data_IF_623377712095
#
_entry.id   IF_623377712095
#
_cell.length_a   1.000
_cell.length_b   1.000
_cell.length_c   1.000
_cell.angle_alpha   90.00
_cell.angle_beta   90.00
_cell.angle_gamma   90.00
#
_symmetry.space_group_name_H-M   'P 1'
#
loop_
_entity.id
_entity.type
_entity.pdbx_description
1 polymer ?
#
# COMPACT_ATOMS: atom_id res chain seq x y z
N UNK A 1 -85.40 48.71 63.81
CA UNK A 1 -84.63 49.37 62.47
C UNK A 1 -83.70 48.43 62.15
N UNK A 2 -84.46 47.15 61.43
CA UNK A 2 -84.44 47.32 59.73
C UNK A 2 -82.75 47.75 59.24
N UNK A 3 -82.14 47.61 58.80
CA UNK A 3 -81.62 46.63 57.25
C UNK A 3 -80.21 46.89 57.36
N UNK A 4 -79.98 45.51 56.93
CA UNK A 4 -80.06 44.84 55.36
C UNK A 4 -79.35 43.55 55.15
N UNK A 5 -79.36 42.52 54.66
CA UNK A 5 -78.68 41.67 54.41
C UNK A 5 -78.37 41.54 53.25
N UNK A 6 -77.31 41.68 52.92
CA UNK A 6 -76.61 41.40 51.45
C UNK A 6 -76.46 40.03 50.69
N UNK A 7 -77.45 39.41 50.54
CA UNK A 7 -77.20 38.25 49.38
C UNK A 7 -76.77 38.40 48.40
N UNK A 8 -75.11 38.08 48.02
CA UNK A 8 -74.70 38.15 46.58
C UNK A 8 -74.99 36.79 46.06
N UNK A 9 -75.87 36.13 44.98
CA UNK A 9 -76.09 35.49 44.20
C UNK A 9 -74.47 34.81 43.75
N UNK A 10 -74.68 33.82 43.12
CA UNK A 10 -73.27 32.60 42.87
C UNK A 10 -73.13 33.26 41.17
N UNK A 11 -71.06 33.32 41.15
CA UNK A 11 -71.13 32.16 40.39
C UNK A 11 -70.23 30.99 40.69
N UNK A 12 -70.54 29.75 39.98
CA UNK A 12 -69.98 29.01 39.70
C UNK A 12 -68.81 28.87 38.81
N UNK A 13 -67.37 29.05 39.42
CA UNK A 13 -65.86 29.05 38.61
C UNK A 13 -66.02 27.74 38.31
N UNK A 14 -65.52 26.95 37.32
CA UNK A 14 -64.98 26.00 36.50
C UNK A 14 -63.75 25.63 37.27
N UNK A 15 -63.71 23.65 37.78
CA UNK A 15 -63.17 23.24 38.37
C UNK A 15 -62.46 22.89 36.84
N UNK A 16 -61.58 23.27 36.63
CA UNK A 16 -60.30 22.58 35.76
C UNK A 16 -58.74 23.60 35.18
N UNK A 17 -58.11 24.05 36.47
CA UNK A 17 -56.85 24.26 36.25
C UNK A 17 -56.36 23.62 37.24
N UNK A 18 -55.88 22.22 36.93
CA UNK A 18 -54.97 21.49 38.12
C UNK A 18 -53.84 22.03 37.87
N UNK A 19 -53.11 23.00 38.35
CA UNK A 19 -51.86 23.84 38.64
C UNK A 19 -50.90 22.36 38.74
N UNK A 20 -50.36 21.90 37.81
CA UNK A 20 -48.98 21.00 37.44
C UNK A 20 -47.88 21.27 38.53
N UNK A 21 -47.22 20.75 39.78
CA UNK A 21 -46.91 21.23 40.26
C UNK A 21 -45.31 21.12 39.59
N UNK A 22 -44.38 22.51 39.25
CA UNK A 22 -43.09 22.49 38.81
C UNK A 22 -42.45 20.87 39.18
N UNK A 23 -42.02 20.55 37.42
CA UNK A 23 -41.62 19.53 37.79
C UNK A 23 -39.97 19.57 38.53
N UNK A 24 -39.46 18.77 39.91
CA UNK A 24 -39.01 18.19 39.98
C UNK A 24 -37.49 18.72 39.19
N UNK A 25 -36.57 19.06 39.14
CA UNK A 25 -35.32 19.55 38.35
C UNK A 25 -34.96 18.15 38.65
N UNK A 26 -34.33 17.45 37.52
CA UNK A 26 -34.26 16.12 37.74
C UNK A 26 -32.98 16.15 38.42
N UNK A 27 -32.89 14.42 39.37
CA UNK A 27 -31.75 14.75 40.37
C UNK A 27 -30.42 14.18 39.88
N UNK A 28 -29.33 14.78 40.57
CA UNK A 28 -27.78 14.10 40.05
C UNK A 28 -28.00 12.83 39.18
N UNK A 29 -27.99 12.68 37.56
CA UNK A 29 -27.52 11.77 36.98
C UNK A 29 -26.39 11.14 37.33
N UNK A 30 -25.79 9.81 37.66
CA UNK A 30 -24.59 9.26 37.20
C UNK A 30 -23.98 8.28 36.56
N UNK A 31 -22.72 8.41 36.38
CA UNK A 31 -22.13 7.72 35.09
C UNK A 31 -21.86 6.16 35.77
N UNK A 32 -22.37 5.63 35.48
CA UNK A 32 -22.39 3.84 36.05
C UNK A 32 -22.19 3.54 34.74
N UNK A 33 -20.77 2.80 34.57
CA UNK A 33 -20.69 1.37 33.30
C UNK A 33 -20.31 0.53 33.49
N UNK A 34 -20.05 -0.60 33.20
CA UNK A 34 -19.56 -2.45 33.55
C UNK A 34 -18.36 -2.34 34.51
N UNK A 35 -17.63 -1.10 34.41
CA UNK A 35 -16.26 -1.36 35.10
C UNK A 35 -16.88 -0.20 36.10
N UNK A 36 -17.56 0.30 36.57
CA UNK A 36 -17.96 1.07 37.93
C UNK A 36 -17.57 0.37 39.13
N UNK A 37 -17.02 0.38 40.00
CA UNK A 37 -16.75 -0.47 41.11
C UNK A 37 -16.84 0.73 42.34
N UNK A 38 -17.51 0.24 43.88
CA UNK A 38 -17.79 1.76 44.59
C UNK A 38 -17.44 1.11 45.94
N UNK A 39 -16.61 1.99 46.91
CA UNK A 39 -16.86 1.36 48.33
C UNK A 39 -18.19 1.89 49.06
N UNK A 40 -18.12 1.12 50.06
CA UNK A 40 -19.18 1.35 50.87
C UNK A 40 -19.39 3.04 51.18
N UNK A 41 -20.95 3.75 50.97
CA UNK A 41 -20.96 4.81 51.16
C UNK A 41 -20.55 6.04 49.95
N UNK A 42 -19.73 5.09 48.87
CA UNK A 42 -19.06 6.54 47.76
C UNK A 42 -20.44 6.29 47.10
N UNK A 43 -20.60 7.86 46.49
CA UNK A 43 -21.62 7.77 44.90
C UNK A 43 -20.81 7.54 44.13
N UNK A 44 -21.58 7.24 42.83
CA UNK A 44 -20.49 7.44 41.62
C UNK A 44 -20.67 8.80 40.94
N UNK A 45 -19.52 8.83 39.74
CA UNK A 45 -19.53 10.24 39.71
C UNK A 45 -20.45 10.48 38.75
N UNK A 46 -20.79 11.84 38.83
CA UNK A 46 -21.91 12.65 38.13
C UNK A 46 -21.44 12.89 36.53
N UNK A 47 -22.78 11.86 35.89
CA UNK A 47 -22.59 12.08 34.40
C UNK A 47 -22.46 13.70 33.64
N UNK A 48 -22.60 14.68 35.05
CA UNK A 48 -22.50 16.21 34.06
C UNK A 48 -21.18 16.72 34.90
N UNK A 49 -20.64 16.00 35.35
CA UNK A 49 -19.02 16.12 36.39
C UNK A 49 -18.37 15.89 35.10
N UNK A 50 -18.03 17.15 34.68
CA UNK A 50 -16.56 17.48 33.83
C UNK A 50 -15.66 17.90 34.65
N UNK A 51 -14.46 17.05 34.77
CA UNK A 51 -12.88 16.96 35.39
C UNK A 51 -12.83 18.51 34.71
N UNK A 52 -11.86 19.20 36.59
CA UNK A 52 -11.79 20.65 36.58
C UNK A 52 -10.75 20.73 35.90
N UNK A 53 -10.64 20.77 34.30
CA UNK A 53 -9.77 21.29 33.34
C UNK A 53 -9.76 22.72 33.04
N UNK A 54 -8.44 23.16 33.35
CA UNK A 54 -8.01 24.62 33.39
C UNK A 54 -7.91 25.04 31.89
N UNK A 55 -7.49 26.36 31.85
CA UNK A 55 -7.76 26.88 30.03
C UNK A 55 -5.90 26.46 29.36
N UNK A 56 -5.19 26.12 30.53
CA UNK A 56 -3.86 25.79 30.32
C UNK A 56 -3.75 24.15 29.59
N UNK A 57 -5.05 23.16 30.25
CA UNK A 57 -5.05 21.71 29.88
C UNK A 57 -5.14 21.66 28.50
N UNK A 58 -5.75 22.77 27.95
CA UNK A 58 -6.42 22.86 26.15
C UNK A 58 -5.22 23.73 25.32
N UNK A 59 -3.80 24.07 26.38
CA UNK A 59 -2.61 24.76 25.49
C UNK A 59 -1.41 24.06 25.39
N UNK A 60 -0.58 24.08 24.25
CA UNK A 60 0.62 23.41 23.82
C UNK A 60 1.27 24.72 23.97
N UNK A 61 2.86 24.40 24.58
CA UNK A 61 3.43 25.55 24.96
C UNK A 61 3.78 25.91 23.08
N UNK A 62 4.95 27.01 23.42
CA UNK A 62 5.58 27.42 21.82
C UNK A 62 6.51 26.38 21.55
N UNK A 63 7.20 25.82 22.14
CA UNK A 63 7.71 24.32 21.86
C UNK A 63 7.41 23.67 21.78
N UNK A 64 6.14 23.09 22.40
CA UNK A 64 5.35 21.77 21.32
C UNK A 64 4.57 22.11 20.16
N UNK A 65 4.29 23.26 19.91
CA UNK A 65 3.93 23.94 18.46
C UNK A 65 5.05 24.14 17.79
N UNK A 66 6.37 24.20 17.97
CA UNK A 66 7.29 24.30 17.39
C UNK A 66 8.01 22.64 16.72
N UNK A 67 7.57 21.62 17.48
CA UNK A 67 8.34 20.57 17.06
C UNK A 67 6.98 19.40 16.22
N UNK A 68 5.30 19.80 16.72
CA UNK A 68 4.51 19.56 15.96
C UNK A 68 4.25 20.09 14.47
N UNK A 69 5.11 21.78 14.37
CA UNK A 69 5.42 21.89 13.26
C UNK A 69 6.23 21.09 12.48
N UNK A 70 7.29 20.14 12.56
CA UNK A 70 7.67 19.15 11.76
C UNK A 70 6.93 18.35 11.28
N UNK A 71 6.55 18.09 9.93
CA UNK A 71 5.78 17.14 9.04
C UNK A 71 6.03 16.14 9.73
N UNK A 72 4.92 15.17 10.32
CA UNK A 72 4.72 14.26 11.08
C UNK A 72 4.48 13.34 9.58
N UNK A 73 4.42 13.53 8.25
CA UNK A 73 3.99 12.35 7.54
C UNK A 73 5.20 12.76 6.37
N UNK A 74 5.22 11.71 5.63
CA UNK A 74 6.19 12.12 4.18
C UNK A 74 6.08 12.93 3.12
N UNK A 75 6.52 13.56 2.53
CA UNK A 75 6.78 14.64 1.97
C UNK A 75 5.55 14.40 0.92
N UNK A 76 5.92 13.17 -0.34
CA UNK A 76 4.78 12.42 -1.18
C UNK A 76 3.30 12.68 -0.37
N UNK A 77 3.40 12.00 0.92
CA UNK A 77 1.84 11.80 1.20
C UNK A 77 1.29 13.38 1.50
N UNK A 78 2.14 14.56 2.17
CA UNK A 78 1.70 15.66 2.07
C UNK A 78 1.11 15.93 0.76
N UNK A 79 2.20 16.26 -0.34
CA UNK A 79 1.60 17.14 -1.92
C UNK A 79 0.32 16.15 -2.15
N UNK A 80 0.28 14.58 -2.05
CA UNK A 80 -1.03 14.24 -2.13
C UNK A 80 -2.34 14.08 -2.21
N UNK A 81 -2.32 14.36 -0.24
CA UNK A 81 -3.28 14.84 0.58
C UNK A 81 -3.52 16.17 0.04
N UNK A 82 -2.88 17.48 -0.07
CA UNK A 82 -3.22 18.46 -0.22
C UNK A 82 -3.36 18.78 -1.69
N UNK A 83 -2.90 18.32 -2.46
CA UNK A 83 -3.59 17.75 -4.13
C UNK A 83 -5.30 17.34 -4.19
N UNK A 84 -5.32 16.39 -3.29
CA UNK A 84 -6.15 15.83 -3.20
C UNK A 84 -7.67 16.47 -2.34
N UNK A 85 -6.94 17.28 -1.41
CA UNK A 85 -7.81 17.82 -0.64
C UNK A 85 -8.12 19.10 -1.47
N UNK A 86 -7.55 19.92 -1.77
CA UNK A 86 -7.75 21.11 -2.90
C UNK A 86 -8.91 20.75 -4.04
N UNK A 87 -8.90 19.84 -4.48
CA UNK A 87 -10.24 19.32 -5.04
C UNK A 87 -11.26 18.98 -4.83
N UNK A 88 -11.10 18.19 -4.01
CA UNK A 88 -12.55 18.28 -2.69
C UNK A 88 -13.06 19.62 -2.69
N UNK A 89 -12.06 20.33 -2.24
CA UNK A 89 -12.78 22.20 -1.49
C UNK A 89 -13.20 22.63 -2.71
N UNK A 90 -12.62 22.53 -3.52
CA UNK A 90 -13.36 22.89 -4.88
C UNK A 90 -14.65 22.69 -5.71
N UNK A 91 -14.63 20.71 -5.84
CA UNK A 91 -15.64 20.41 -5.93
C UNK A 91 -17.20 20.50 -4.50
N UNK A 92 -16.45 20.96 -3.32
CA UNK A 92 -17.56 21.65 -2.54
C UNK A 92 -18.20 22.56 -2.62
N UNK A 93 -17.36 24.01 -3.16
CA UNK A 93 -17.44 24.74 -3.20
C UNK A 93 -18.49 24.98 -4.43
N UNK A 94 -18.30 24.28 -5.41
CA UNK A 94 -19.12 24.78 -7.12
C UNK A 94 -20.70 24.02 -6.72
N UNK A 95 -20.66 23.14 -6.06
CA UNK A 95 -22.24 22.63 -5.60
C UNK A 95 -22.91 24.10 -5.20
N UNK A 96 -24.39 23.65 -5.66
CA UNK A 96 -25.48 24.71 -5.72
C UNK A 96 -26.57 24.18 -4.19
N UNK A 97 -26.59 24.48 -3.09
CA UNK A 97 -25.69 25.77 -2.43
C UNK A 97 -24.59 25.43 -2.05
N UNK A 98 -23.28 25.93 -1.78
CA UNK A 98 -22.17 25.20 -1.66
C UNK A 98 -22.27 24.43 -0.36
N UNK A 99 -21.14 23.13 -0.15
CA UNK A 99 -21.25 22.11 0.64
C UNK A 99 -19.81 22.24 1.76
N UNK A 100 -19.89 22.32 3.15
CA UNK A 100 -18.48 22.74 3.84
C UNK A 100 -17.62 20.91 3.54
N UNK A 101 -16.61 21.42 3.59
CA UNK A 101 -15.96 20.31 3.16
C UNK A 101 -14.74 20.04 4.23
N UNK A 102 -14.86 20.87 5.46
CA UNK A 102 -14.10 20.44 6.42
C UNK A 102 -14.90 21.08 8.11
N UNK A 103 -15.19 20.50 8.87
CA UNK A 103 -15.88 18.82 8.82
C UNK A 103 -16.90 19.07 7.70
N UNK A 104 -16.93 17.65 6.80
CA UNK A 104 -17.64 17.38 5.71
C UNK A 104 -18.36 16.33 6.79
N UNK A 105 -20.15 16.50 6.02
CA UNK A 105 -21.26 15.66 6.42
C UNK A 105 -20.82 14.10 5.51
N UNK A 106 -21.45 13.29 6.10
CA UNK A 106 -21.19 11.94 5.64
C UNK A 106 -21.89 11.96 4.09
N UNK A 107 -23.08 12.81 3.71
CA UNK A 107 -23.06 13.16 2.12
C UNK A 107 -23.23 13.66 1.76
N UNK A 108 -22.08 14.55 2.23
CA UNK A 108 -21.16 15.46 1.00
C UNK A 108 -19.92 14.59 1.12
N UNK A 109 -19.09 13.65 1.58
CA UNK A 109 -18.17 12.70 1.50
C UNK A 109 -19.20 11.41 -0.02
N UNK A 110 -19.83 11.24 0.47
CA UNK A 110 -20.33 10.05 -0.21
C UNK A 110 -21.24 10.34 -1.79
N UNK A 111 -21.44 11.67 -1.80
CA UNK A 111 -21.82 12.61 -2.91
C UNK A 111 -20.56 12.40 -3.77
N UNK A 112 -19.23 13.05 -3.13
CA UNK A 112 -18.04 13.23 -3.97
C UNK A 112 -17.76 11.97 -4.13
N UNK A 113 -17.55 11.21 -3.33
CA UNK A 113 -16.99 9.87 -4.20
C UNK A 113 -17.91 9.06 -5.20
N UNK A 114 -18.97 9.02 -4.92
CA UNK A 114 -19.78 9.16 -5.71
C UNK A 114 -19.58 9.76 -7.53
N UNK A 115 -19.51 11.10 -7.26
CA UNK A 115 -19.35 11.64 -8.20
C UNK A 115 -17.44 11.27 -9.28
N UNK A 116 -16.68 11.13 -8.08
CA UNK A 116 -15.18 10.66 -8.86
C UNK A 116 -15.62 9.10 -9.31
N UNK A 117 -16.70 8.49 -8.85
CA UNK A 117 -17.08 6.71 -9.29
C UNK A 117 -17.51 7.13 -11.36
N UNK A 118 -18.49 8.20 -11.05
CA UNK A 118 -19.24 8.83 -12.40
C UNK A 118 -17.83 9.28 -13.57
N UNK A 119 -16.67 9.90 -12.86
CA UNK A 119 -15.53 10.33 -13.76
C UNK A 119 -14.47 9.24 -14.31
N UNK A 120 -14.95 8.34 -13.04
CA UNK A 120 -13.72 7.17 -13.30
C UNK A 120 -14.68 6.05 -14.59
N UNK A 121 -15.98 6.26 -14.48
CA UNK A 121 -16.85 5.65 -15.34
C UNK A 121 -16.74 5.95 -16.67
N UNK A 122 -16.33 7.01 -16.72
CA UNK A 122 -16.36 8.04 -18.22
C UNK A 122 -14.22 7.72 -18.57
N UNK A 123 -13.56 7.29 -17.75
CA UNK A 123 -12.36 7.17 -18.26
C UNK A 123 -11.43 7.84 -17.50
N UNK A 124 -11.82 8.55 -16.85
CA UNK A 124 -10.70 9.44 -15.74
C UNK A 124 -10.55 9.09 -15.32
N UNK A 125 -10.74 7.78 -14.06
CA UNK A 125 -10.06 7.18 -12.79
C UNK A 125 -10.24 6.05 -12.96
N UNK A 126 -9.49 4.92 -12.31
CA UNK A 126 -9.54 3.80 -12.10
C UNK A 126 -10.11 3.59 -10.55
N UNK A 127 -10.68 2.30 -10.57
CA UNK A 127 -11.40 2.00 -9.13
C UNK A 127 -10.13 2.52 -7.29
N UNK A 128 -9.20 2.01 -7.90
CA UNK A 128 -8.01 2.03 -6.53
C UNK A 128 -7.67 3.50 -6.73
N UNK A 129 -7.45 4.80 -8.03
CA UNK A 129 -6.93 6.02 -7.47
C UNK A 129 -8.72 6.71 -6.85
N UNK A 130 -9.58 6.12 -6.97
CA UNK A 130 -10.78 7.00 -6.21
C UNK A 130 -10.90 6.26 -4.62
N UNK A 131 -10.50 5.25 -4.85
CA UNK A 131 -10.32 4.79 -2.82
C UNK A 131 -9.22 5.61 -2.46
N UNK A 132 -8.12 5.38 -3.10
CA UNK A 132 -7.13 6.54 -2.53
C UNK A 132 -7.14 7.65 -1.93
N UNK A 133 -8.02 8.72 -3.26
CA UNK A 133 -8.28 10.01 -3.21
C UNK A 133 -9.58 10.18 -1.72
N UNK A 134 -10.37 9.15 -2.03
CA UNK A 134 -11.34 9.47 -0.59
C UNK A 134 -10.75 9.19 0.84
N UNK A 135 -10.08 7.70 0.37
CA UNK A 135 -8.74 7.66 2.02
C UNK A 135 -8.39 9.03 2.34
N UNK A 136 -7.41 10.24 1.78
CA UNK A 136 -6.75 10.90 1.92
C UNK A 136 -8.09 11.84 2.61
N UNK A 137 -9.19 11.91 1.98
CA UNK A 137 -9.98 12.80 2.46
C UNK A 137 -10.37 12.60 3.21
N UNK A 138 -10.79 10.91 4.13
CA UNK A 138 -10.92 10.99 5.13
C UNK A 138 -10.47 10.70 6.26
N UNK A 139 -8.86 10.60 6.22
CA UNK A 139 -7.86 11.06 6.83
C UNK A 139 -8.16 12.38 7.39
N UNK A 140 -8.24 12.88 6.58
CA UNK A 140 -7.86 14.32 6.83
C UNK A 140 -8.91 15.26 7.28
N UNK A 141 -10.24 14.63 7.49
CA UNK A 141 -11.26 15.52 8.79
C UNK A 141 -11.08 14.80 10.20
N UNK A 142 -11.67 15.55 10.57
CA UNK A 142 -11.12 16.00 12.44
C UNK A 142 -11.73 14.55 12.86
N UNK A 143 -10.91 13.71 14.06
CA UNK A 143 -11.40 12.29 14.23
C UNK A 143 -12.72 12.30 14.73
N UNK A 144 -13.25 13.05 15.43
CA UNK A 144 -14.54 12.73 16.30
C UNK A 144 -15.71 13.07 15.01
N UNK A 145 -15.06 13.71 13.66
CA UNK A 145 -15.80 14.59 12.62
C UNK A 145 -15.55 13.68 11.43
N UNK A 146 -15.54 12.43 11.64
CA UNK A 146 -15.03 11.72 10.38
C UNK A 146 -16.54 11.51 9.88
N UNK A 147 -16.08 11.42 8.52
CA UNK A 147 -17.63 10.95 8.10
C UNK A 147 -17.68 9.45 8.11
N UNK A 148 -19.15 8.62 7.65
CA UNK A 148 -18.98 7.23 7.60
C UNK A 148 -18.77 6.92 6.39
N UNK A 149 -17.88 6.12 5.58
CA UNK A 149 -17.49 5.20 4.76
C UNK A 149 -18.30 4.37 3.73
N UNK A 150 -19.10 3.85 4.97
CA UNK A 150 -19.48 2.43 4.44
C UNK A 150 -20.12 2.34 2.91
N UNK A 151 -21.23 3.35 2.57
CA UNK A 151 -21.93 3.37 1.97
C UNK A 151 -21.46 3.36 0.45
N UNK A 152 -20.41 4.50 0.43
CA UNK A 152 -19.43 4.90 -0.84
C UNK A 152 -18.34 3.91 -1.16
N UNK A 153 -17.97 3.19 0.02
CA UNK A 153 -17.23 1.47 0.00
C UNK A 153 -17.88 0.69 -0.65
N UNK A 154 -19.24 0.34 -0.37
CA UNK A 154 -19.83 -0.61 -0.91
C UNK A 154 -20.02 -0.20 -2.23
N UNK A 155 -20.61 0.77 -2.85
CA UNK A 155 -20.28 1.58 -4.35
C UNK A 155 -19.15 1.16 -4.92
N UNK A 156 -17.59 1.67 -4.24
CA UNK A 156 -16.84 1.09 -4.97
C UNK A 156 -16.53 0.36 -5.15
N UNK A 157 -16.95 -1.30 -4.42
CA UNK A 157 -16.68 -2.12 -4.25
C UNK A 157 -17.25 -2.86 -5.65
N UNK A 158 -18.52 -2.42 -5.95
CA UNK A 158 -19.49 -2.70 -6.98
C UNK A 158 -18.51 -2.43 -8.31
N UNK A 159 -18.29 -0.77 -8.28
CA UNK A 159 -17.65 -0.57 -9.67
C UNK A 159 -16.14 -1.35 -9.60
N UNK A 160 -15.56 -1.62 -8.62
CA UNK A 160 -14.45 -2.11 -9.06
C UNK A 160 -14.95 -3.53 -10.03
N UNK A 161 -15.42 -4.87 -9.28
CA UNK A 161 -15.93 -5.71 -10.17
C UNK A 161 -16.34 -5.54 -11.94
N UNK A 162 -17.70 -4.56 -11.83
CA UNK A 162 -17.88 -4.29 -13.13
C UNK A 162 -16.81 -3.91 -14.12
N UNK A 163 -15.68 -3.00 -13.22
CA UNK A 163 -14.61 -2.81 -14.44
C UNK A 163 -13.57 -3.84 -14.31
N UNK A 164 -13.50 -4.82 -13.67
CA UNK A 164 -12.49 -5.94 -13.74
C UNK A 164 -13.44 -6.93 -14.75
N UNK A 165 -14.81 -6.97 -14.89
CA UNK A 165 -15.12 -7.87 -15.48
C UNK A 165 -15.49 -7.11 -17.38
N UNK A 166 -15.29 -5.76 -17.27
CA UNK A 166 -15.03 -4.78 -18.20
C UNK A 166 -13.32 -4.89 -19.03
N UNK A 167 -12.94 -6.29 -18.41
CA UNK A 167 -11.19 -6.04 -18.73
C UNK A 167 -10.67 -4.85 -18.26
N UNK A 168 -10.89 -4.13 -17.14
CA UNK A 168 -9.81 -3.39 -16.36
C UNK A 168 -8.89 -4.22 -15.44
N UNK A 169 -7.71 -4.17 -15.58
CA UNK A 169 -6.38 -4.44 -14.58
C UNK A 169 -6.07 -3.61 -14.38
N UNK A 170 -4.87 -3.55 -12.80
CA UNK A 170 -4.37 -2.81 -12.49
C UNK A 170 -2.84 -2.64 -12.92
N UNK A 171 -2.33 -2.01 -13.69
CA UNK A 171 -1.23 -1.58 -14.04
C UNK A 171 -0.33 -2.34 -13.39
N UNK A 172 0.65 -3.11 -13.55
CA UNK A 172 2.25 -3.00 -12.88
C UNK A 172 2.83 -2.76 -13.90
N UNK A 173 4.29 -2.78 -13.21
CA UNK A 173 5.57 -2.06 -13.70
C UNK A 173 6.16 -4.13 -14.28
N UNK A 174 6.83 -3.79 -15.96
CA UNK A 174 7.58 -4.97 -16.14
C UNK A 174 8.50 -5.19 -15.17
N UNK A 175 8.67 -6.79 -15.76
CA UNK A 175 9.63 -7.78 -14.59
C UNK A 175 11.18 -7.27 -15.56
N UNK A 176 11.96 -6.74 -14.73
CA UNK A 176 13.94 -6.73 -15.71
C UNK A 176 14.34 -7.97 -15.14
N UNK A 177 14.14 -8.66 -15.07
CA UNK A 177 14.84 -10.30 -15.09
C UNK A 177 16.22 -10.17 -15.14
N UNK A 178 16.78 -11.04 -14.81
CA UNK A 178 18.77 -11.10 -15.33
C UNK A 178 18.86 -11.18 -17.07
N UNK A 179 17.99 -11.54 -17.20
CA UNK A 179 18.45 -11.19 -18.76
C UNK A 179 18.18 -10.05 -19.23
N UNK A 180 17.42 -9.55 -19.23
CA UNK A 180 16.59 -7.70 -19.48
C UNK A 180 17.92 -7.02 -19.07
N UNK A 181 18.09 -6.96 -17.21
CA UNK A 181 19.41 -6.20 -16.51
C UNK A 181 20.29 -6.69 -17.41
N UNK A 182 20.85 -7.47 -17.43
CA UNK A 182 22.42 -7.89 -18.38
C UNK A 182 22.52 -7.10 -19.85
N UNK A 183 21.04 -7.17 -20.89
CA UNK A 183 20.96 -6.73 -21.55
C UNK A 183 21.00 -5.23 -21.56
N UNK A 184 20.69 -4.20 -20.84
CA UNK A 184 20.45 -3.07 -20.20
C UNK A 184 22.08 -2.87 -20.35
N UNK A 185 22.55 -3.28 -19.52
CA UNK A 185 23.62 -2.95 -18.62
C UNK A 185 24.87 -2.68 -19.84
N UNK A 186 25.14 -3.79 -20.48
CA UNK A 186 25.86 -4.16 -21.51
C UNK A 186 25.50 -3.03 -22.87
N UNK A 187 24.22 -2.14 -22.55
CA UNK A 187 24.87 -0.91 -23.41
C UNK A 187 25.08 0.35 -22.71
N UNK A 188 25.53 -0.05 -21.88
CA UNK A 188 25.90 1.51 -20.98
C UNK A 188 27.49 1.66 -21.43
N UNK A 189 27.53 2.63 -21.69
CA UNK A 189 29.28 3.14 -21.69
C UNK A 189 29.70 3.44 -20.49
N UNK A 190 30.35 2.68 -19.79
CA UNK A 190 30.90 2.31 -18.62
C UNK A 190 32.86 3.43 -18.89
N UNK A 191 32.88 3.67 -19.23
CA UNK A 191 34.41 4.50 -20.21
C UNK A 191 33.86 5.89 -19.09
N UNK A 192 32.32 6.72 -19.37
CA UNK A 192 31.93 7.69 -18.65
C UNK A 192 31.19 7.50 -16.63
N UNK A 193 31.63 8.81 -16.32
CA UNK A 193 31.40 8.76 -15.05
C UNK A 193 29.35 8.49 -14.78
N UNK A 194 28.51 9.06 -15.94
CA UNK A 194 27.66 8.68 -15.68
C UNK A 194 27.17 7.14 -15.81
N UNK A 195 27.88 6.93 -17.20
CA UNK A 195 28.21 5.08 -17.18
C UNK A 195 28.24 3.98 -16.13
N UNK A 196 29.41 4.54 -15.43
CA UNK A 196 29.84 4.15 -14.44
C UNK A 196 28.76 3.73 -13.07
N UNK A 197 27.99 5.57 -12.82
CA UNK A 197 27.08 5.50 -11.82
C UNK A 197 25.97 4.78 -12.15
N UNK A 198 25.60 4.69 -13.63
CA UNK A 198 24.20 4.03 -14.25
C UNK A 198 24.57 2.54 -14.57
N UNK A 199 25.38 1.78 -14.49
CA UNK A 199 25.12 0.73 -14.62
C UNK A 199 25.34 -0.06 -13.13
N UNK A 200 26.86 0.67 -12.18
CA UNK A 200 26.35 0.25 -10.73
C UNK A 200 24.78 0.33 -10.19
N UNK A 201 24.40 1.04 -10.45
CA UNK A 201 22.40 1.44 -10.34
C UNK A 201 21.65 0.60 -11.03
N UNK A 202 22.15 -0.06 -11.88
CA UNK A 202 21.15 -1.23 -12.31
C UNK A 202 21.69 -2.37 -11.49
N UNK A 203 22.65 -3.11 -11.55
CA UNK A 203 23.14 -4.21 -11.10
C UNK A 203 23.02 -4.34 -9.58
N UNK A 204 22.48 -2.78 -8.84
CA UNK A 204 22.56 -3.02 -7.24
C UNK A 204 20.69 -3.28 -7.11
N UNK A 205 20.22 -2.05 -8.30
CA UNK A 205 18.55 -2.08 -7.80
C UNK A 205 17.88 -4.04 -8.14
N UNK A 206 18.57 -4.63 -9.09
CA UNK A 206 18.35 -5.68 -9.60
C UNK A 206 18.90 -6.28 -7.99
N UNK A 207 20.07 -6.72 -7.88
CA UNK A 207 20.52 -7.60 -6.84
C UNK A 207 20.35 -7.64 -5.70
N UNK A 208 19.54 -5.93 -5.16
CA UNK A 208 18.88 -5.88 -3.59
C UNK A 208 17.27 -5.46 -3.72
N UNK A 209 17.01 -5.84 -4.69
CA UNK A 209 15.37 -5.26 -5.28
C UNK A 209 15.16 -4.43 -4.50
N UNK A 210 15.65 -3.28 -4.79
CA UNK A 210 15.55 -1.96 -4.48
C UNK A 210 14.27 -1.07 -4.94
N UNK A 211 13.24 -0.01 -4.10
CA UNK A 211 12.64 0.53 -4.38
C UNK A 211 13.56 1.96 -4.64
N UNK A 212 12.79 2.39 -5.48
CA UNK A 212 13.51 3.90 -5.91
C UNK A 212 13.89 4.87 -5.17
N UNK A 213 13.37 4.96 -3.76
CA UNK A 213 13.32 5.66 -2.54
C UNK A 213 14.71 5.02 -1.76
N UNK A 214 14.80 4.02 -1.65
CA UNK A 214 15.58 2.95 -1.30
C UNK A 214 16.63 3.29 -1.80
N UNK A 215 17.30 3.66 -2.94
CA UNK A 215 18.34 3.65 -4.14
C UNK A 215 18.47 5.21 -3.64
N UNK A 216 17.34 6.29 -3.87
CA UNK A 216 17.71 7.25 -4.20
C UNK A 216 18.36 8.04 -2.49
N UNK A 217 18.04 7.45 -0.77
CA UNK A 217 17.88 7.77 0.13
C UNK A 217 19.52 6.62 0.16
N UNK A 218 19.48 6.01 -0.32
CA UNK A 218 20.97 5.47 -0.63
C UNK A 218 22.26 6.37 0.16
N UNK A 219 23.25 5.77 0.95
CA UNK A 219 23.89 6.21 1.35
C UNK A 219 25.66 6.14 1.07
N UNK A 220 26.77 6.32 1.01
CA UNK A 220 27.94 5.59 1.20
C UNK A 220 28.39 4.81 1.97
N UNK A 221 28.28 5.13 3.01
CA UNK A 221 29.05 4.22 4.00
C UNK A 221 27.84 3.54 4.58
N UNK A 222 26.91 2.95 3.79
CA UNK A 222 26.11 1.83 3.93
C UNK A 222 26.05 1.24 2.94
N UNK A 223 26.89 1.22 1.78
CA UNK A 223 27.72 -0.10 1.35
C UNK A 223 28.81 0.04 1.55
N UNK A 224 29.14 -1.46 2.03
CA UNK A 224 30.61 -2.08 2.21
C UNK A 224 30.77 -3.16 1.00
N UNK A 225 32.35 -2.46 -0.14
CA UNK A 225 32.57 -3.31 -0.92
C UNK A 225 33.38 -4.34 -0.39
N UNK A 226 33.27 -5.54 -0.42
CA UNK A 226 34.38 -6.80 -0.29
C UNK A 226 34.94 -7.56 -1.98
N UNK A 227 35.86 -8.05 -1.54
CA UNK A 227 36.26 -8.63 -2.61
C UNK A 227 35.04 -9.89 -3.74
N UNK A 228 34.34 -10.55 -2.83
CA UNK A 228 33.28 -11.46 -3.31
C UNK A 228 31.94 -11.22 -2.97
N UNK A 229 31.62 -9.50 -2.98
CA UNK A 229 30.43 -9.41 -2.84
C UNK A 229 30.05 -7.89 -2.04
N UNK A 230 29.18 -7.04 -2.17
CA UNK A 230 28.92 -6.08 -1.13
C UNK A 230 28.08 -6.37 0.01
N UNK A 231 28.24 -5.36 1.15
CA UNK A 231 27.32 -5.71 2.37
C UNK A 231 26.40 -4.23 2.37
N UNK A 232 24.92 -4.46 2.02
CA UNK A 232 24.45 -2.93 1.40
C UNK A 232 23.68 -3.19 3.10
N UNK A 233 23.13 -2.10 3.64
CA UNK A 233 22.08 -1.72 4.72
C UNK A 233 21.21 -0.63 3.86
N UNK A 234 20.04 -1.09 4.63
CA UNK A 234 18.66 0.02 3.91
C UNK A 234 18.24 -0.09 5.45
N UNK A 235 18.42 1.65 5.36
CA UNK A 235 17.85 1.93 6.43
C UNK A 235 16.15 2.33 6.60
N UNK A 236 15.80 2.52 5.90
CA UNK A 236 14.23 2.61 6.04
C UNK A 236 13.66 2.19 4.78
N UNK A 237 12.85 1.25 4.98
CA UNK A 237 11.95 0.58 4.01
C UNK A 237 10.53 0.55 4.52
N UNK A 238 9.30 0.55 3.29
CA UNK A 238 8.18 1.00 3.62
C UNK A 238 7.51 0.09 4.51
N UNK A 239 7.90 -1.18 5.33
CA UNK A 239 7.44 -1.98 6.00
C UNK A 239 8.17 -1.64 7.35
N UNK A 240 9.13 -0.79 7.21
CA UNK A 240 9.98 -1.48 8.36
C UNK A 240 9.48 0.35 9.15
N UNK A 241 8.26 0.34 10.09
CA UNK A 241 7.88 1.00 10.66
C UNK A 241 8.53 1.74 12.17
N UNK A 242 9.25 0.66 12.54
CA UNK A 242 10.50 0.93 13.37
C UNK A 242 11.94 1.15 13.07
N UNK A 243 12.07 1.39 11.34
CA UNK A 243 13.24 2.51 11.50
C UNK A 243 14.37 1.24 11.75
N UNK A 244 14.44 -0.06 12.05
CA UNK A 244 15.63 -0.80 11.86
C UNK A 244 16.51 -0.90 11.05
N UNK A 245 15.86 -0.67 10.19
CA UNK A 245 16.43 -0.94 8.55
C UNK A 245 17.03 -2.82 8.48
N UNK A 246 17.20 -2.44 7.21
CA UNK A 246 18.03 -4.49 6.98
C UNK A 246 19.29 -4.52 6.00
N UNK A 247 20.06 -4.89 6.73
CA UNK A 247 21.09 -5.50 6.19
C UNK A 247 21.20 -6.57 5.37
N UNK A 248 21.95 -7.17 4.26
CA UNK A 248 22.19 -8.36 3.59
C UNK A 248 23.60 -8.40 2.79
N UNK A 249 24.16 -9.36 2.87
CA UNK A 249 25.23 -9.59 1.72
C UNK A 249 24.67 -9.90 0.51
N UNK A 250 25.18 -9.24 -0.70
CA UNK A 250 24.81 -9.83 -2.08
C UNK A 250 26.67 -10.00 -2.81
N UNK A 251 26.34 -11.31 -2.85
CA UNK A 251 27.32 -12.33 -3.81
C UNK A 251 27.69 -11.76 -4.66
N UNK A 252 28.98 -11.16 -5.68
CA UNK A 252 29.10 -10.85 -6.73
C UNK A 252 28.89 -12.10 -7.64
N UNK A 253 28.27 -11.90 -8.71
CA UNK A 253 28.02 -12.37 -10.11
C UNK A 253 28.50 -12.36 -11.02
N UNK A 254 29.65 -13.03 -11.63
CA UNK A 254 30.49 -13.03 -13.28
C UNK A 254 29.33 -12.07 -13.93
N UNK A 255 28.21 -11.85 -14.55
CA UNK A 255 27.20 -11.42 -15.06
C UNK A 255 26.85 -10.14 -15.03
N UNK A 256 26.57 -9.87 -14.04
CA UNK A 256 26.32 -8.37 -13.19
C UNK A 256 27.62 -7.71 -12.65
N UNK A 257 28.93 -8.79 -11.91
CA UNK A 257 29.96 -7.66 -11.85
C UNK A 257 29.98 -6.72 -10.68
N UNK A 258 29.46 -6.73 -9.69
CA UNK A 258 28.46 -5.96 -8.89
C UNK A 258 29.86 -5.43 -8.17
N UNK A 259 31.09 -6.20 -7.95
CA UNK A 259 32.21 -5.11 -7.06
C UNK A 259 32.77 -4.70 -8.40
N UNK A 260 32.90 -5.25 -9.21
CA UNK A 260 33.80 -4.01 -10.28
C UNK A 260 33.22 -2.67 -10.29
N UNK A 261 32.11 -2.78 -10.80
CA UNK A 261 31.27 -1.78 -11.06
C UNK A 261 30.54 -0.89 -9.46
N UNK A 262 31.06 -1.69 -8.63
CA UNK A 262 30.47 -0.40 -6.95
C UNK A 262 32.05 -0.13 -7.03
N UNK A 263 33.72 -0.24 -7.30
CA UNK A 263 34.51 0.08 -7.16
C UNK A 263 34.78 1.25 -8.19
N UNK A 264 34.36 0.90 -9.65
CA UNK A 264 34.04 2.37 -10.59
C UNK A 264 33.47 3.35 -10.05
N UNK A 265 32.33 3.05 -9.45
CA UNK A 265 31.55 4.00 -9.15
C UNK A 265 32.31 5.05 -8.02
N UNK A 266 32.77 3.99 -6.93
CA UNK A 266 32.94 4.80 -5.51
C UNK A 266 34.38 5.34 -5.80
N UNK A 267 35.47 4.54 -6.87
CA UNK A 267 36.48 5.66 -7.79
C UNK A 267 35.87 7.31 -8.42
N UNK A 268 34.76 7.13 -8.73
CA UNK A 268 34.29 8.35 -9.13
C UNK A 268 34.05 9.17 -8.48
N UNK A 269 33.24 9.01 -7.19
CA UNK A 269 32.72 9.98 -5.85
C UNK A 269 34.09 10.51 -5.53
N UNK A 270 35.24 9.68 -5.30
CA UNK A 270 35.95 9.99 -4.72
C UNK A 270 36.71 10.95 -5.26
N UNK A 271 37.32 10.55 -6.80
CA UNK A 271 37.83 12.01 -7.75
C UNK A 271 36.97 13.23 -7.67
N UNK A 272 35.66 13.03 -7.40
CA UNK A 272 34.93 14.00 -7.61
C UNK A 272 34.39 14.68 -5.93
N UNK A 273 35.55 14.60 -5.27
CA UNK A 273 35.21 15.07 -3.67
C UNK A 273 33.63 14.42 -2.86
N UNK A 274 33.08 13.35 -3.33
CA UNK A 274 31.72 12.94 -3.01
C UNK A 274 31.90 11.65 -2.49
N UNK A 275 32.50 11.48 -1.73
CA UNK A 275 32.52 9.86 -1.00
C UNK A 275 32.55 9.80 0.60
N UNK A 276 32.09 11.25 1.17
CA UNK A 276 31.80 11.00 2.73
C UNK A 276 31.30 10.12 3.13
N UNK A 277 30.99 9.98 4.32
CA UNK A 277 30.05 9.09 4.55
C UNK A 277 28.63 8.88 4.73
N UNK A 278 28.10 10.15 4.70
CA UNK A 278 26.55 10.88 5.10
C UNK A 278 26.55 11.32 3.74
N UNK A 279 27.16 11.53 2.31
CA UNK A 279 26.87 11.59 1.20
C UNK A 279 25.82 10.46 0.46
N UNK A 280 25.32 11.30 -0.54
CA UNK A 280 24.44 9.97 -0.87
C UNK A 280 25.07 9.15 -1.94
N UNK A 281 25.21 7.83 -2.03
CA UNK A 281 25.59 6.92 -3.45
C UNK A 281 25.45 7.23 -4.36
N UNK A 282 24.04 7.92 -5.16
CA UNK A 282 23.59 8.23 -6.51
C UNK A 282 22.93 9.64 -6.46
N UNK A 283 24.49 10.05 -7.13
CA UNK A 283 24.70 11.44 -7.24
C UNK A 283 24.34 11.95 -8.64
N UNK A 284 23.39 13.65 -8.79
CA UNK A 284 23.24 13.34 -10.43
C UNK A 284 24.42 14.48 -10.78
N UNK A 285 24.25 13.96 -12.15
CA UNK A 285 25.56 14.11 -12.75
C UNK A 285 25.06 15.21 -14.01
N UNK A 286 26.00 16.17 -14.20
CA UNK A 286 25.75 17.15 -15.74
C UNK A 286 25.95 16.27 -16.50
N UNK A 287 25.59 16.89 -18.05
CA UNK A 287 25.68 16.02 -19.17
C UNK A 287 27.58 15.69 -19.15
N UNK A 288 28.19 16.58 -18.68
CA UNK A 288 29.86 16.03 -18.88
C UNK A 288 30.53 15.71 -17.40
N UNK A 289 29.62 15.04 -16.57
CA UNK A 289 29.76 13.80 -15.88
C UNK A 289 30.48 14.73 -14.78
N UNK A 290 30.23 15.60 -14.54
CA UNK A 290 30.59 16.85 -13.07
C UNK A 290 29.09 16.34 -12.28
N UNK A 291 29.37 16.95 -10.57
CA UNK A 291 28.19 16.94 -10.03
C UNK A 291 27.69 17.90 -10.22
N UNK A 292 26.08 17.44 -9.93
CA UNK A 292 25.00 18.97 -10.44
C UNK A 292 24.89 19.79 -9.02
N UNK A 293 24.87 20.72 -8.71
CA UNK A 293 25.06 21.71 -7.84
C UNK A 293 23.46 22.17 -7.61
N UNK A 294 23.19 21.94 -6.03
CA UNK A 294 21.55 22.20 -5.05
C UNK A 294 21.80 23.44 -4.64
N UNK A 295 20.84 23.54 -4.21
CA UNK A 295 20.84 25.50 -3.50
C UNK A 295 20.33 24.19 -2.10
N UNK A 296 21.27 25.15 -0.92
CA UNK A 296 22.03 25.06 0.16
C UNK A 296 20.69 24.13 0.65
N UNK A 297 19.29 25.26 1.00
CA UNK A 297 18.18 25.09 1.32
C UNK A 297 17.10 23.92 0.98
N UNK A 298 17.67 23.39 -0.21
CA UNK A 298 16.71 21.72 -0.74
C UNK A 298 16.88 21.28 0.42
N UNK A 299 15.85 20.72 0.67
CA UNK A 299 15.15 19.70 2.10
C UNK A 299 15.79 18.38 1.63
N UNK A 300 15.73 17.74 0.26
CA UNK A 300 16.75 16.69 -0.11
C UNK A 300 17.98 16.75 -0.13
N UNK A 301 18.52 17.50 0.13
CA UNK A 301 19.88 17.95 0.42
C UNK A 301 20.52 17.91 -0.77
N UNK A 302 21.86 16.94 -1.15
CA UNK A 302 22.55 16.79 -2.19
C UNK A 302 22.01 15.07 -3.08
N UNK A 303 20.89 14.37 -2.43
CA UNK A 303 20.59 13.46 -2.64
C UNK A 303 19.50 13.48 -4.39
N UNK A 304 19.52 12.41 -4.98
CA UNK A 304 18.83 12.80 -6.49
C UNK A 304 17.47 12.21 -5.64
N UNK A 305 16.33 13.03 -6.50
CA UNK A 305 14.58 12.34 -6.71
C UNK A 305 15.06 11.04 -7.03
N UNK A 306 13.62 10.40 -6.17
CA UNK A 306 13.70 9.07 -6.65
C UNK A 306 12.81 9.29 -8.03
N UNK A 307 12.08 9.94 -8.71
CA UNK A 307 11.80 10.20 -9.73
C UNK A 307 12.56 10.13 -11.10
N UNK A 308 13.77 11.40 -10.54
CA UNK A 308 15.02 11.02 -11.81
C UNK A 308 15.74 9.94 -11.34
N UNK A 309 15.94 8.79 -10.73
CA UNK A 309 16.57 7.71 -11.03
C UNK A 309 15.48 6.89 -11.23
N UNK A 310 14.42 7.04 -11.66
CA UNK A 310 12.91 5.92 -12.43
C UNK A 310 13.33 6.49 -13.76
N UNK A 311 13.43 7.57 -14.37
CA UNK A 311 13.61 8.54 -15.14
C UNK A 311 14.90 7.63 -16.08
N UNK A 312 16.34 7.60 -15.10
CA UNK A 312 17.40 7.20 -15.43
C UNK A 312 17.27 5.63 -16.17
N UNK A 313 16.70 5.17 -15.21
CA UNK A 313 16.72 3.65 -15.42
C UNK A 313 16.05 2.88 -16.38
N UNK A 314 14.61 4.01 -16.82
CA UNK A 314 13.63 4.46 -18.15
C UNK A 314 14.57 4.15 -19.32
N UNK A 315 15.44 5.56 -19.25
CA UNK A 315 16.90 5.91 -20.34
C UNK A 315 17.15 4.30 -20.63
N UNK A 316 18.21 4.00 -19.21
CA UNK A 316 18.39 2.75 -20.04
C UNK A 316 17.70 1.83 -20.51
N UNK A 317 16.56 1.44 -20.26
CA UNK A 317 15.77 0.15 -20.68
C UNK A 317 15.44 0.75 -22.42
N UNK A 318 15.32 2.15 -22.61
CA UNK A 318 15.15 2.63 -23.77
C UNK A 318 16.16 2.47 -24.59
N UNK A 319 17.77 3.11 -24.35
CA UNK A 319 18.72 2.27 -25.00
C UNK A 319 18.68 1.35 -25.64
N UNK A 320 18.84 0.06 -24.82
CA UNK A 320 18.92 -1.00 -24.58
C UNK A 320 17.90 -1.77 -25.89
N UNK A 321 16.93 -1.16 -26.48
CA UNK A 321 15.95 -1.64 -27.15
C UNK A 321 14.37 -2.16 -26.14
N UNK A 322 14.26 -2.02 -24.36
CA UNK A 322 13.66 -2.61 -23.86
C UNK A 322 12.82 -2.06 -22.84
N UNK A 323 11.98 -0.92 -23.87
CA UNK A 323 11.54 0.30 -23.32
C UNK A 323 9.82 -0.49 -22.41
N UNK A 324 9.44 -1.67 -23.15
CA UNK A 324 8.76 -2.33 -22.77
C UNK A 324 8.66 -4.07 -23.00
N UNK A 325 8.36 -4.75 -21.64
CA UNK A 325 8.38 -6.03 -21.63
C UNK A 325 6.85 -6.51 -20.96
N UNK A 326 6.60 -7.61 -22.32
CA UNK A 326 5.17 -8.29 -22.20
C UNK A 326 4.25 -7.60 -22.17
N UNK A 327 4.14 -6.41 -22.74
CA UNK A 327 3.43 -5.05 -23.13
C UNK A 327 3.36 -4.45 -21.71
N UNK A 328 3.91 -4.38 -20.78
CA UNK A 328 4.23 -3.31 -19.38
C UNK A 328 5.27 -2.59 -19.41
N UNK A 329 4.98 -1.43 -19.31
CA UNK A 329 6.11 -0.31 -19.71
C UNK A 329 7.06 -0.47 -18.49
N UNK A 330 8.81 -0.48 -18.48
CA UNK A 330 9.55 -0.53 -18.06
C UNK A 330 9.76 0.61 -17.15
N UNK A 331 10.05 0.88 -15.49
CA UNK A 331 10.11 1.57 -14.85
C UNK A 331 11.27 1.09 -13.67
N UNK A 332 11.40 1.91 -12.70
CA UNK A 332 12.33 1.72 -11.34
C UNK A 332 11.68 0.31 -10.87
N UNK A 333 10.27 0.22 -10.64
CA UNK A 333 9.95 -0.64 -10.16
C UNK A 333 9.79 -2.09 -10.72
N UNK A 334 10.67 -1.89 -12.10
CA UNK A 334 10.71 -3.22 -12.87
C UNK A 334 11.96 -3.81 -12.29
N UNK A 335 13.04 -3.37 -11.82
CA UNK A 335 14.43 -3.95 -10.97
C UNK A 335 13.67 -4.56 -9.53
N UNK A 336 12.54 -4.27 -9.31
CA UNK A 336 12.46 -4.77 -7.94
C UNK A 336 11.19 -6.42 -8.43
N UNK A 337 10.65 -6.03 -9.23
CA UNK A 337 9.84 -6.91 -10.14
C UNK A 337 10.62 -7.98 -10.50
N UNK A 338 11.38 -7.98 -11.47
CA UNK A 338 12.35 -9.20 -12.11
C UNK A 338 13.08 -9.66 -11.47
N UNK A 339 13.80 -9.62 -10.33
CA UNK A 339 14.36 -10.42 -9.38
C UNK A 339 13.45 -10.80 -8.42
N UNK A 340 12.46 -10.55 -8.27
CA UNK A 340 11.38 -11.24 -7.61
C UNK A 340 10.80 -12.85 -8.83
N UNK A 341 10.68 -12.36 -10.12
CA UNK A 341 10.13 -13.40 -10.93
C UNK A 341 11.55 -14.50 -10.93
N UNK A 342 12.63 -14.27 -11.31
CA UNK A 342 13.89 -14.90 -11.13
C UNK A 342 13.67 -16.09 -10.23
N UNK A 343 13.70 -15.37 -9.07
CA UNK A 343 13.71 -15.80 -7.30
C UNK A 343 12.54 -17.21 -7.62
N UNK A 344 11.29 -16.56 -7.96
CA UNK A 344 10.27 -17.54 -8.05
C UNK A 344 10.77 -19.06 -9.12
N UNK A 345 10.72 -18.48 -10.19
CA UNK A 345 11.61 -19.56 -11.72
C UNK A 345 12.44 -20.05 -10.84
N UNK A 346 13.90 -20.06 -9.89
CA UNK A 346 14.71 -20.92 -9.13
C UNK A 346 13.83 -21.76 -8.02
N UNK A 347 13.00 -21.16 -7.90
CA UNK A 347 12.13 -21.83 -6.93
C UNK A 347 12.28 -21.60 -5.67
N UNK A 348 12.97 -20.34 -5.42
CA UNK A 348 13.41 -20.16 -3.88
C UNK A 348 12.05 -19.61 -3.21
N UNK A 349 12.23 -19.85 -1.67
CA UNK A 349 11.28 -20.03 -1.19
C UNK A 349 10.60 -18.77 -0.64
N UNK A 350 9.00 -18.25 -0.21
CA UNK A 350 8.23 -17.45 -0.33
C UNK A 350 9.31 -16.64 1.01
N UNK A 351 9.91 -17.18 2.22
CA UNK A 351 10.33 -16.81 3.34
C UNK A 351 11.65 -15.73 3.22
N UNK A 352 12.12 -16.67 2.13
CA UNK A 352 13.60 -15.96 1.47
C UNK A 352 13.55 -14.56 0.36
N UNK A 353 12.34 -14.98 -0.46
CA UNK A 353 12.29 -13.76 -1.06
C UNK A 353 11.35 -12.96 -0.59
N UNK A 354 10.50 -13.31 0.84
CA UNK A 354 10.20 -11.93 1.50
C UNK A 354 11.29 -10.58 2.28
N UNK A 355 12.20 -12.05 2.78
CA UNK A 355 13.33 -11.64 3.39
C UNK A 355 14.37 -10.62 2.66
N UNK A 356 14.81 -11.17 1.41
CA UNK A 356 15.65 -10.37 0.11
C UNK A 356 14.53 -9.23 -0.28
N UNK A 357 13.49 -9.07 -0.23
CA UNK A 357 12.66 -8.26 -1.17
C UNK A 357 12.16 -6.79 -0.42
N UNK A 358 12.82 -7.26 1.36
CA UNK A 358 11.35 -7.03 2.71
C UNK A 358 10.04 -6.44 2.63
N UNK A 359 9.65 -7.37 2.05
CA UNK A 359 8.08 -7.32 2.71
C UNK A 359 7.99 -8.18 3.91
N UNK A 360 6.65 -7.66 4.64
CA UNK A 360 6.31 -8.17 5.43
C UNK A 360 6.28 -9.51 6.18
N UNK A 361 6.92 -10.26 7.11
CA UNK A 361 6.82 -11.56 7.30
C UNK A 361 5.55 -12.51 7.09
N UNK A 362 5.06 -13.25 6.51
CA UNK A 362 3.74 -14.09 6.27
C UNK A 362 2.75 -13.38 5.21
N UNK A 363 3.41 -12.49 4.32
CA UNK A 363 2.78 -11.26 3.06
C UNK A 363 3.13 -12.62 2.00
N UNK A 364 1.92 -12.36 1.01
CA UNK A 364 2.17 -12.71 -0.06
C UNK A 364 2.39 -12.03 -1.01
N UNK A 365 2.67 -10.57 -0.84
CA UNK A 365 2.84 -9.62 -2.12
C UNK A 365 3.65 -10.40 -2.59
N UNK A 366 4.70 -10.89 -2.35
CA UNK A 366 5.55 -11.56 -3.78
C UNK A 366 5.43 -12.18 -4.91
N UNK A 367 4.36 -12.65 -4.30
CA UNK A 367 3.63 -13.92 -5.05
C UNK A 367 2.43 -13.25 -5.57
N UNK A 368 1.65 -12.30 -5.58
CA UNK A 368 0.64 -11.38 -5.95
C UNK A 368 0.64 -10.19 -6.43
N UNK A 369 1.75 -9.39 -5.89
CA UNK A 369 2.28 -8.10 -6.65
C UNK A 369 3.29 -8.30 -7.78
N UNK A 370 4.10 -9.11 -7.32
CA UNK A 370 5.34 -9.30 -8.09
C UNK A 370 5.53 -10.51 -8.70
N UNK A 371 4.21 -11.74 -9.01
CA UNK A 371 5.07 -12.81 -10.02
C UNK A 371 4.44 -12.36 -11.35
N UNK A 372 5.54 -11.44 -11.81
CA UNK A 372 5.77 -11.29 -13.18
C UNK A 372 6.36 -12.71 -14.28
N UNK A 373 5.85 -13.70 -14.27
CA UNK A 373 6.19 -14.56 -15.03
C UNK A 373 6.37 -14.24 -16.85
N UNK A 374 7.52 -14.55 -17.39
CA UNK A 374 7.91 -14.26 -18.57
C UNK A 374 7.16 -15.40 -19.35
N UNK A 375 6.46 -15.26 -21.38
CA UNK A 375 5.97 -15.69 -21.74
C UNK A 375 4.42 -16.94 -21.01
N UNK A 376 4.19 -17.88 -22.13
CA UNK A 376 2.88 -18.66 -21.51
C UNK A 376 3.35 -19.96 -20.11
N UNK A 377 4.55 -19.64 -19.35
CA UNK A 377 4.78 -20.62 -18.59
C UNK A 377 4.57 -21.85 -18.32
N UNK A 378 5.70 -22.89 -18.41
CA UNK A 378 6.31 -23.89 -18.09
C UNK A 378 5.73 -24.76 -17.51
N UNK A 379 4.90 -24.21 -16.07
CA UNK A 379 4.72 -25.12 -15.02
C UNK A 379 3.60 -25.64 -14.87
N UNK A 380 2.78 -26.17 -15.89
CA UNK A 380 1.36 -26.77 -15.71
C UNK A 380 1.60 -27.90 -14.77
N UNK A 381 0.60 -27.52 -14.30
CA UNK A 381 0.80 -28.88 -12.77
C UNK A 381 0.33 -30.21 -13.73
N UNK A 382 -0.54 -30.14 -14.79
CA UNK A 382 -1.48 -31.41 -15.41
C UNK A 382 -0.41 -32.03 -16.30
N UNK A 383 1.23 -31.41 -16.35
CA UNK A 383 2.34 -32.12 -16.39
C UNK A 383 2.40 -33.35 -15.43
N UNK A 384 1.96 -32.83 -14.27
CA UNK A 384 2.00 -34.22 -13.35
C UNK A 384 0.81 -35.50 -13.50
N UNK A 385 -0.07 -35.44 -14.33
CA UNK A 385 -0.71 -36.11 -14.47
C UNK A 385 -0.36 -37.05 -15.79
N UNK A 386 -0.42 -38.28 -15.49
CA UNK A 386 -0.05 -39.02 -16.94
C UNK A 386 -0.78 -39.25 -17.46
N UNK A 387 -0.38 -39.16 -19.04
CA UNK A 387 -1.46 -39.43 -20.27
C UNK A 387 -1.94 -40.48 -20.28
N UNK A 388 -3.38 -40.02 -20.93
CA UNK A 388 -4.30 -41.35 -20.67
C UNK A 388 -4.17 -42.31 -21.61
N UNK A 389 -4.34 -43.52 -21.11
CA UNK A 389 -3.51 -44.71 -22.34
C UNK A 389 -2.26 -44.81 -22.00
N UNK A 390 -1.26 -44.13 -21.15
CA UNK A 390 0.46 -44.17 -21.09
C UNK A 390 0.39 -45.40 -20.47
N UNK A 391 1.63 -46.21 -20.24
CA UNK A 391 1.96 -47.34 -19.69
C UNK A 391 1.49 -47.86 -18.29
N UNK A 392 1.39 -47.01 -17.42
CA UNK A 392 0.62 -47.39 -15.98
C UNK A 392 -1.08 -47.65 -16.12
N UNK A 393 -1.75 -46.70 -17.59
CA UNK A 393 -3.32 -47.25 -17.91
C UNK A 393 -3.05 -48.45 -18.77
N UNK A 394 -2.11 -49.04 -19.69
CA UNK A 394 -1.82 -50.31 -20.14
C UNK A 394 -1.97 -51.53 -19.19
N UNK A 395 -1.20 -51.61 -18.28
CA UNK A 395 -1.10 -52.22 -17.20
C UNK A 395 -3.00 -52.40 -16.45
N UNK A 396 -3.12 -51.27 -15.84
CA UNK A 396 -4.49 -51.21 -15.63
C UNK A 396 -5.81 -51.18 -16.38
N UNK A 397 -5.14 -51.57 -17.27
CA UNK A 397 -6.34 -51.89 -18.93
C UNK A 397 -6.11 -53.38 -18.95
N UNK A 398 -5.02 -53.89 -19.10
CA UNK A 398 -4.54 -55.52 -19.30
C UNK A 398 -5.26 -56.32 -17.83
N UNK A 399 -4.73 -55.55 -16.37
CA UNK A 399 -5.48 -56.63 -15.60
C UNK A 399 -6.91 -56.40 -15.68
N UNK A 400 -7.83 -55.43 -16.23
CA UNK A 400 -8.84 -54.97 -16.45
C UNK A 400 -10.12 -56.54 -17.14
N UNK A 401 -9.30 -56.38 -18.23
CA UNK A 401 -9.07 -57.45 -19.29
C UNK A 401 -8.98 -58.62 -18.99
N UNK A 402 -7.76 -59.09 -17.97
CA UNK A 402 -7.80 -59.78 -17.39
C UNK A 402 -8.62 -60.31 -16.58
N UNK A 403 -8.94 -59.51 -15.73
CA UNK A 403 -10.08 -59.78 -14.83
C UNK A 403 -11.88 -59.75 -14.65
N UNK A 404 -12.41 -59.95 -16.47
CA UNK A 404 -12.97 -60.03 -17.22
C UNK A 404 -13.21 -61.29 -18.21
N UNK A 405 -12.37 -62.07 -18.40
CA UNK A 405 -11.95 -63.61 -18.83
C UNK A 405 -12.12 -64.31 -17.80
N UNK A 406 -12.09 -64.04 -16.79
CA UNK A 406 -12.76 -65.08 -15.40
C UNK A 406 -13.99 -65.48 -14.78
N UNK A 407 -15.10 -65.04 -15.65
CA UNK A 407 -16.60 -65.28 -14.85
C UNK A 407 -16.50 -66.48 -15.53
N UNK A 408 -16.73 -67.72 -14.22
CA UNK A 408 -17.60 -69.20 -14.72
C UNK A 408 -18.89 -69.43 -15.94
N UNK A 409 -18.44 -69.99 -16.59
CA UNK A 409 -19.61 -70.33 -17.52
C UNK A 409 -20.52 -71.13 -16.20
N UNK A 410 -21.69 -70.72 -15.77
CA UNK A 410 -22.47 -71.47 -14.89
C UNK A 410 -22.45 -72.88 -15.57
N UNK A 411 -23.86 -73.52 -14.90
CA UNK A 411 -23.36 -75.23 -15.63
C UNK A 411 -24.52 -75.07 -16.50
N UNK A 412 -24.76 -76.11 -17.60
CA UNK A 412 -26.06 -76.34 -17.98
C UNK A 412 -27.07 -77.49 -17.42
N UNK A 413 -28.21 -76.84 -16.97
CA UNK A 413 -28.97 -77.36 -16.20
C UNK A 413 -30.02 -78.20 -17.49
N UNK A 414 -30.24 -79.09 -17.45
CA UNK A 414 -31.35 -79.93 -18.00
C UNK A 414 -32.25 -80.36 -16.89
N UNK A 415 -33.41 -80.26 -17.79
CA UNK A 415 -34.77 -81.18 -17.28
C UNK A 415 -35.31 -81.67 -16.40
N UNK A 416 -36.74 -81.11 -15.44
CA UNK A 416 -37.42 -81.95 -14.40
C UNK A 416 -38.73 -81.48 -14.73
N UNK A 417 -39.59 -82.10 -15.73
CA UNK A 417 -40.98 -82.00 -15.67
C UNK A 417 -41.09 -82.95 -14.59
N UNK A 418 -42.50 -83.22 -13.51
CA UNK A 418 -43.48 -82.75 -13.97
C UNK A 418 -44.57 -81.81 -12.71
N UNK A 419 -45.82 -81.80 -12.21
CA UNK A 419 -47.51 -82.14 -13.30
C UNK A 419 -48.21 -80.99 -13.39
#
# INVERSE_FOLDING_TARGET
MSTEVEVFDAELADDSVAVRPPAAAPGPRYLVTQHTMLGPGELPPLADARPAWTDDDFRLSAEDMAELGEPDLADNTIKNRDSTVRAFEAWCAAQKPPRLAHPCTTATYTSYGLHLIRRGKAGEFVPDSVGQYMSRIWNWQPVDYRPDPTRFKGRLRVWKKEWVKAGGEVERAAAVTIEYNVRIIAKIDESTNIGKRDAFLAALAYSNLHRESELADQLVKRVRVHDTGLWVHTATSKTDQTGKGSGRFIEDRPDLQLVRRARAWFGVLHELGADGPDDPLFRALTPGGKLVQYPSERKRGKKMRPGSLNERLQLLAERAGVPYIDGKKVSSHSWRAGPNTDLIEAGVSLAERNKAGRWADGSHTADTVYDRRHGVGTRDPLKKVPLYGGPANAAVAAARAEGEDHLPSGPAGTAGSPS
#
